data_IF_135850215846
#
_entry.id   IF_135850215846
#
_cell.length_a   1.000
_cell.length_b   1.000
_cell.length_c   1.000
_cell.angle_alpha   90.00
_cell.angle_beta   90.00
_cell.angle_gamma   90.00
#
_symmetry.space_group_name_H-M   'P 1'
#
loop_
_entity.id
_entity.type
_entity.pdbx_description
1 polymer ?
#
# COMPACT_ATOMS: atom_id res chain seq x y z
N UNK A 1 15.75 -22.19 10.79
CA UNK A 1 15.26 -21.40 9.90
C UNK A 1 13.59 -22.39 10.29
N UNK A 2 12.43 -21.13 10.21
CA UNK A 2 11.16 -21.35 9.90
C UNK A 2 10.38 -21.90 8.57
N UNK A 3 10.05 -22.85 9.10
CA UNK A 3 9.12 -24.00 7.76
C UNK A 3 8.77 -23.04 7.01
N UNK A 4 8.28 -22.63 6.07
CA UNK A 4 7.25 -21.97 5.34
C UNK A 4 5.99 -22.80 5.36
N UNK A 5 6.30 -24.10 5.29
CA UNK A 5 5.09 -24.99 5.06
C UNK A 5 3.89 -25.11 6.81
N UNK A 6 4.76 -25.26 8.14
CA UNK A 6 4.19 -25.73 8.96
C UNK A 6 4.94 -25.26 10.02
N UNK A 7 5.22 -23.58 10.15
CA UNK A 7 6.02 -22.95 11.14
C UNK A 7 6.86 -23.75 12.11
N UNK A 8 7.01 -24.63 11.71
CA UNK A 8 8.38 -25.37 12.72
C UNK A 8 8.92 -24.86 12.87
N UNK A 9 10.33 -24.63 13.98
CA UNK A 9 11.16 -23.75 13.82
C UNK A 9 12.61 -24.38 13.76
N UNK A 10 12.52 -25.99 13.54
CA UNK A 10 13.38 -27.01 13.81
C UNK A 10 14.01 -27.20 12.17
N UNK A 11 14.74 -27.40 11.42
CA UNK A 11 14.94 -27.61 10.47
C UNK A 11 16.46 -27.61 9.91
N UNK A 12 16.87 -28.86 9.03
CA UNK A 12 18.27 -28.88 8.88
C UNK A 12 18.71 -28.53 7.19
N UNK A 13 19.95 -27.99 7.32
CA UNK A 13 20.14 -27.92 5.58
C UNK A 13 20.47 -29.42 5.03
N UNK A 14 20.17 -29.38 3.67
CA UNK A 14 20.49 -30.65 3.00
C UNK A 14 21.54 -30.34 2.73
N UNK A 15 23.04 -31.33 2.43
CA UNK A 15 24.16 -31.29 1.83
C UNK A 15 24.16 -32.59 1.16
N UNK A 16 25.48 -32.11 -0.33
CA UNK A 16 25.67 -33.00 -1.32
C UNK A 16 25.78 -32.69 -2.47
N UNK A 17 26.10 -33.12 -3.31
CA UNK A 17 26.72 -32.89 -4.55
C UNK A 17 25.65 -32.58 -5.60
N UNK A 18 24.41 -33.52 -5.78
CA UNK A 18 23.22 -32.99 -6.16
C UNK A 18 22.02 -32.67 -5.53
N UNK A 19 22.47 -31.77 -4.52
CA UNK A 19 21.44 -31.14 -3.54
C UNK A 19 21.51 -29.76 -4.17
N UNK A 20 20.62 -29.13 -4.53
CA UNK A 20 20.26 -27.31 -4.61
C UNK A 20 21.07 -26.77 -3.56
N UNK A 21 21.65 -25.61 -3.39
CA UNK A 21 22.77 -24.63 -2.66
C UNK A 21 21.67 -24.25 -2.14
N UNK A 22 21.22 -24.22 -0.43
CA UNK A 22 20.16 -23.24 0.15
C UNK A 22 18.36 -23.90 0.33
N UNK A 23 19.04 -25.56 0.28
CA UNK A 23 17.57 -26.34 0.42
C UNK A 23 18.36 -26.70 2.22
N UNK A 24 16.92 -26.43 2.60
CA UNK A 24 16.45 -27.15 3.98
C UNK A 24 15.37 -27.99 3.89
N UNK A 25 15.18 -29.05 4.79
CA UNK A 25 14.57 -29.58 5.66
C UNK A 25 13.97 -29.76 6.81
N UNK A 26 12.64 -29.40 7.02
CA UNK A 26 11.81 -29.40 7.92
C UNK A 26 11.68 -30.79 8.66
N UNK A 27 12.01 -30.58 10.21
CA UNK A 27 11.92 -31.98 10.98
C UNK A 27 10.29 -32.18 11.30
N UNK A 28 9.58 -30.85 11.42
CA UNK A 28 7.88 -31.27 11.55
C UNK A 28 6.82 -31.83 10.51
N UNK A 29 7.09 -31.22 9.08
CA UNK A 29 6.67 -32.13 8.29
C UNK A 29 7.24 -32.58 7.06
N UNK A 30 8.75 -32.10 7.03
CA UNK A 30 9.72 -33.40 6.08
C UNK A 30 9.69 -32.41 5.10
N UNK A 31 8.87 -31.31 4.98
CA UNK A 31 8.82 -30.66 3.35
C UNK A 31 9.92 -30.04 3.00
N UNK A 32 10.86 -30.00 2.16
CA UNK A 32 11.89 -29.34 1.68
C UNK A 32 11.30 -27.92 1.17
N UNK A 33 12.38 -26.75 1.57
CA UNK A 33 12.18 -25.26 1.49
C UNK A 33 13.47 -24.77 1.08
N UNK A 34 13.29 -23.31 0.32
CA UNK A 34 14.80 -22.54 0.47
C UNK A 34 14.25 -21.24 0.71
N UNK A 35 14.85 -20.26 1.23
CA UNK A 35 14.40 -18.91 1.54
C UNK A 35 13.28 -18.42 0.62
N UNK A 36 13.38 -18.56 -0.42
CA UNK A 36 12.16 -18.34 -1.43
C UNK A 36 10.96 -18.71 -1.32
N UNK A 37 10.56 -20.20 -0.59
CA UNK A 37 9.49 -20.57 -0.93
C UNK A 37 8.63 -19.95 -0.44
N UNK A 38 7.25 -19.98 -1.13
CA UNK A 38 6.38 -19.03 -0.73
C UNK A 38 6.20 -17.74 -0.85
N UNK A 39 7.32 -17.19 -0.94
CA UNK A 39 7.68 -15.52 -1.24
C UNK A 39 7.42 -15.74 -2.52
N UNK A 40 7.27 -14.25 -2.76
CA UNK A 40 7.34 -13.57 -4.34
C UNK A 40 8.39 -13.99 -5.32
N UNK A 41 9.75 -14.28 -4.63
CA UNK A 41 10.59 -14.94 -5.34
C UNK A 41 10.91 -16.54 -5.71
N UNK A 42 9.25 -17.57 -5.03
CA UNK A 42 9.24 -18.42 -5.18
C UNK A 42 9.52 -18.76 -6.99
N UNK A 43 10.61 -20.12 -7.24
CA UNK A 43 10.66 -20.47 -8.69
C UNK A 43 11.08 -19.62 -9.10
N UNK A 44 11.61 -18.70 -8.76
CA UNK A 44 12.40 -17.42 -9.70
C UNK A 44 13.17 -17.93 -10.67
N UNK A 45 13.61 -17.52 -11.57
CA UNK A 45 14.85 -17.86 -13.01
C UNK A 45 15.58 -16.32 -12.72
N UNK A 46 15.45 -15.69 -11.97
CA UNK A 46 16.11 -14.51 -11.76
C UNK A 46 17.15 -14.48 -10.85
N UNK A 47 18.08 -14.11 -11.13
CA UNK A 47 18.99 -14.16 -9.80
C UNK A 47 18.23 -13.35 -8.99
N UNK A 48 18.43 -13.30 -7.63
CA UNK A 48 18.15 -12.68 -6.21
C UNK A 48 18.88 -11.59 -6.10
N UNK A 49 19.58 -10.80 -6.54
CA UNK A 49 20.63 -9.56 -7.28
C UNK A 49 19.53 -8.71 -7.70
N UNK A 50 19.16 -9.31 -8.53
CA UNK A 50 17.77 -8.59 -9.66
C UNK A 50 16.75 -7.87 -8.88
N UNK A 51 15.74 -9.16 -7.68
CA UNK A 51 15.00 -8.99 -6.83
C UNK A 51 15.65 -7.60 -6.19
N UNK A 52 16.41 -7.97 -5.53
CA UNK A 52 16.79 -6.84 -4.33
C UNK A 52 17.01 -5.31 -4.70
N UNK A 53 17.84 -5.43 -6.02
CA UNK A 53 17.72 -3.75 -6.79
C UNK A 53 16.56 -3.47 -7.35
N UNK A 54 15.16 -4.46 -7.90
CA UNK A 54 14.18 -3.87 -7.89
C UNK A 54 13.85 -3.10 -6.51
N UNK A 55 13.50 -3.94 -5.08
CA UNK A 55 13.67 -3.75 -4.12
C UNK A 55 13.54 -2.32 -4.09
N UNK A 56 15.17 -2.28 -4.02
CA UNK A 56 15.92 -0.94 -3.85
C UNK A 56 15.01 0.42 -4.37
N UNK A 57 14.93 0.47 -5.56
CA UNK A 57 14.61 1.21 -6.94
C UNK A 57 13.14 1.48 -6.04
N UNK A 58 12.54 0.25 -5.88
CA UNK A 58 11.17 0.87 -5.76
C UNK A 58 10.69 1.37 -4.34
N UNK A 59 11.34 0.96 -3.19
CA UNK A 59 11.38 1.42 -1.86
C UNK A 59 11.91 3.16 -1.89
N UNK A 60 13.27 3.15 -2.54
CA UNK A 60 13.60 4.62 -2.75
C UNK A 60 13.04 5.91 -3.87
N UNK A 61 12.10 5.20 -4.49
CA UNK A 61 11.64 6.14 -5.43
C UNK A 61 10.49 7.17 -4.32
N UNK A 62 10.72 8.28 -4.66
CA UNK A 62 9.66 8.88 -3.93
C UNK A 62 8.74 9.15 -4.27
N UNK A 63 7.81 8.25 -5.90
CA UNK A 63 6.98 8.17 -6.62
C UNK A 63 6.47 7.30 -7.29
N UNK A 64 7.58 6.77 -7.16
CA UNK A 64 7.18 5.21 -7.52
C UNK A 64 8.25 5.25 -9.11
N UNK A 65 8.35 4.02 -9.42
CA UNK A 65 9.02 3.88 -10.73
C UNK A 65 7.92 2.90 -11.99
N UNK A 66 8.24 3.69 -13.27
CA UNK A 66 7.89 2.88 -14.11
C UNK A 66 8.23 1.51 -14.88
N UNK A 67 7.45 0.73 -15.08
CA UNK A 67 8.23 -0.62 -15.42
C UNK A 67 9.05 -0.34 -16.51
N UNK A 68 8.76 0.32 -17.58
CA UNK A 68 10.04 0.41 -18.43
C UNK A 68 10.85 0.57 -18.33
N UNK A 69 11.42 1.41 -16.80
CA UNK A 69 12.70 2.20 -16.51
C UNK A 69 13.16 1.22 -15.98
N UNK A 70 12.14 0.71 -14.85
CA UNK A 70 12.80 -0.63 -13.74
C UNK A 70 13.57 -1.92 -14.77
N UNK A 71 12.39 -1.94 -15.91
CA UNK A 71 13.61 -3.05 -17.25
C UNK A 71 14.85 -2.67 -17.55
N UNK A 72 15.25 -1.25 -17.89
CA UNK A 72 16.21 -0.91 -18.52
C UNK A 72 17.59 -1.32 -17.73
N UNK A 73 16.94 -0.70 -15.94
CA UNK A 73 18.28 -0.81 -14.85
C UNK A 73 18.71 -2.30 -14.79
N UNK A 74 17.43 -2.83 -14.69
CA UNK A 74 17.34 -4.51 -14.28
C UNK A 74 18.01 -5.26 -15.44
N UNK A 75 18.16 -4.80 -16.67
CA UNK A 75 18.60 -5.46 -18.00
C UNK A 75 17.55 -6.50 -17.77
N UNK A 76 16.29 -6.57 -18.01
CA UNK A 76 14.82 -7.53 -18.41
C UNK A 76 14.00 -6.78 -19.12
N UNK A 77 13.26 -8.02 -19.81
CA UNK A 77 12.16 -7.09 -20.73
C UNK A 77 10.77 -6.56 -19.77
N UNK A 78 10.57 -5.74 -20.29
CA UNK A 78 9.11 -4.61 -19.63
C UNK A 78 8.15 -5.69 -18.81
N UNK A 79 7.60 -6.83 -19.48
CA UNK A 79 6.95 -7.52 -19.03
C UNK A 79 7.26 -8.34 -17.50
N UNK A 80 8.56 -8.76 -17.19
CA UNK A 80 9.56 -8.78 -16.40
C UNK A 80 9.37 -8.03 -15.09
N UNK A 81 9.87 -7.04 -15.34
CA UNK A 81 10.16 -5.96 -14.82
C UNK A 81 8.76 -5.46 -14.36
N UNK A 82 7.32 -5.73 -14.61
CA UNK A 82 6.23 -4.75 -14.06
C UNK A 82 5.49 -6.44 -13.19
N UNK A 83 5.74 -7.60 -13.79
CA UNK A 83 5.84 -8.70 -12.82
C UNK A 83 6.34 -8.61 -11.54
N UNK A 84 7.85 -8.10 -11.63
CA UNK A 84 8.71 -7.75 -10.41
C UNK A 84 7.58 -6.97 -9.75
N UNK A 85 7.48 -5.47 -10.23
CA UNK A 85 6.61 -4.37 -9.51
C UNK A 85 5.13 -5.12 -8.90
N UNK A 86 5.01 -5.84 -9.43
CA UNK A 86 3.48 -6.29 -9.39
C UNK A 86 3.30 -7.26 -7.69
N UNK A 87 4.85 -8.12 -8.18
CA UNK A 87 5.22 -8.90 -6.94
C UNK A 87 5.44 -8.32 -5.48
N UNK A 88 6.61 -6.93 -5.71
CA UNK A 88 6.80 -6.09 -4.86
C UNK A 88 5.48 -5.37 -3.87
N UNK A 89 4.74 -5.16 -4.63
CA UNK A 89 3.67 -4.28 -4.37
C UNK A 89 2.87 -5.20 -3.29
N UNK A 90 2.38 -6.63 -3.52
CA UNK A 90 1.67 -7.43 -3.11
C UNK A 90 2.11 -7.52 -1.64
N UNK A 91 3.65 -7.74 -1.63
CA UNK A 91 4.30 -7.89 -0.15
C UNK A 91 4.01 -6.36 0.62
N UNK A 92 4.19 -5.29 -0.30
CA UNK A 92 3.65 -3.86 0.48
C UNK A 92 2.62 -3.37 0.96
N UNK A 93 1.50 -4.78 0.20
CA UNK A 93 0.04 -4.74 1.08
C UNK A 93 -0.28 -5.48 2.16
N UNK A 94 0.68 -6.36 2.38
CA UNK A 94 0.24 -7.52 3.50
C UNK A 94 1.05 -6.37 4.60
N UNK A 95 2.10 -5.87 4.43
CA UNK A 95 2.74 -5.07 5.35
C UNK A 95 1.41 -3.77 5.84
N UNK A 96 0.71 -3.33 5.02
CA UNK A 96 -0.03 -2.42 5.58
C UNK A 96 -1.31 -3.44 6.66
N UNK A 97 -1.53 -4.12 6.07
CA UNK A 97 -2.42 -5.01 7.16
C UNK A 97 -2.36 -5.39 8.63
N UNK A 98 -1.02 -5.03 8.61
CA UNK A 98 -0.04 -5.12 9.96
C UNK A 98 -0.17 -4.11 11.15
N UNK A 99 -0.91 -2.87 10.13
CA UNK A 99 -0.65 -1.96 11.08
C UNK A 99 -2.21 -1.98 12.09
N UNK A 100 -1.99 -1.82 13.15
CA UNK A 100 -3.39 -2.08 13.83
C UNK A 100 -4.67 -0.78 13.82
N UNK A 101 -5.71 -0.69 14.23
CA UNK A 101 -6.03 0.81 14.05
C UNK A 101 -5.90 1.64 14.40
N UNK A 102 -6.23 2.49 13.01
CA UNK A 102 -5.69 4.26 13.29
C UNK A 102 -6.24 4.77 14.96
N UNK A 103 -5.49 5.53 15.35
CA UNK A 103 -5.62 6.34 16.76
C UNK A 103 -5.67 7.90 16.80
N UNK A 104 -6.14 8.30 17.42
CA UNK A 104 -5.80 9.59 18.03
C UNK A 104 -6.65 10.72 16.84
N UNK A 105 -6.52 11.31 16.15
CA UNK A 105 -7.04 12.27 15.52
C UNK A 105 -6.71 11.78 13.87
N UNK A 106 -7.54 11.13 13.12
CA UNK A 106 -7.94 10.44 12.14
C UNK A 106 -8.49 11.17 11.04
N UNK A 107 -8.20 11.70 9.87
CA UNK A 107 -8.80 12.11 8.59
C UNK A 107 -9.27 11.52 8.08
N UNK A 108 -10.30 11.46 7.23
CA UNK A 108 -10.94 10.93 6.34
C UNK A 108 -11.24 11.97 4.80
N UNK A 109 -11.11 10.72 4.01
CA UNK A 109 -11.33 11.30 2.60
C UNK A 109 -11.07 10.67 1.63
N UNK A 110 -11.62 10.95 0.33
CA UNK A 110 -11.97 9.99 -0.76
C UNK A 110 -11.57 10.81 -1.91
N UNK A 111 -11.10 9.88 -3.04
CA UNK A 111 -10.37 9.74 -4.12
C UNK A 111 -10.65 9.02 -5.55
N UNK A 112 -11.90 9.89 -6.30
CA UNK A 112 -11.67 9.09 -7.61
C UNK A 112 -10.40 9.16 -8.25
N UNK A 113 -9.84 7.88 -8.36
CA UNK A 113 -8.80 7.42 -9.39
C UNK A 113 -9.07 7.00 -10.84
N UNK A 114 -8.50 7.42 -11.85
CA UNK A 114 -8.76 6.72 -13.12
C UNK A 114 -8.06 7.86 -14.08
N UNK A 115 -8.49 7.00 -15.39
CA UNK A 115 -8.03 7.91 -16.53
C UNK A 115 -9.68 9.32 -17.30
N UNK A 116 -8.71 10.22 -17.82
CA UNK A 116 -9.27 11.14 -18.09
C UNK A 116 -10.17 10.86 -19.72
N UNK A 117 -11.66 11.17 -19.73
CA UNK A 117 -12.85 10.78 -20.65
C UNK A 117 -11.89 10.71 -21.67
N UNK A 118 -12.31 10.31 -22.82
CA UNK A 118 -11.73 10.69 -24.07
C UNK A 118 -12.85 12.27 -24.55
N UNK A 119 -12.46 12.56 -25.13
CA UNK A 119 -12.80 13.82 -25.35
C UNK A 119 -13.70 13.88 -26.76
N UNK A 120 -15.17 14.32 -26.74
CA UNK A 120 -15.92 14.14 -27.74
C UNK A 120 -16.49 15.35 -27.73
N UNK A 121 -16.73 15.91 -29.37
CA UNK A 121 -17.37 17.65 -29.28
C UNK A 121 -19.08 17.26 -28.79
N UNK A 122 -18.89 18.66 -28.13
CA UNK A 122 -20.43 18.58 -27.94
C UNK A 122 -20.89 17.44 -26.37
N UNK A 123 -19.84 17.10 -26.05
CA UNK A 123 -20.15 16.40 -24.77
C UNK A 123 -19.27 16.90 -23.12
N UNK A 124 -20.19 17.04 -22.35
CA UNK A 124 -19.33 17.63 -21.28
C UNK A 124 -19.30 16.05 -20.23
N UNK A 125 -18.12 15.75 -19.81
CA UNK A 125 -18.08 14.97 -19.03
C UNK A 125 -18.26 15.09 -17.40
N UNK A 126 -18.78 14.48 -16.39
CA UNK A 126 -19.04 14.60 -15.37
C UNK A 126 -17.62 14.14 -14.73
N UNK A 127 -17.55 15.55 -13.54
CA UNK A 127 -15.79 15.54 -12.71
C UNK A 127 -16.63 15.04 -11.16
N UNK A 128 -15.58 13.80 -10.64
CA UNK A 128 -15.46 13.80 -9.38
C UNK A 128 -16.78 12.75 -8.98
N UNK A 129 -17.91 12.15 -8.85
CA UNK A 129 -19.04 11.81 -8.94
C UNK A 129 -19.84 11.51 -9.77
N UNK A 130 -19.98 10.21 -10.07
CA UNK A 130 -20.57 9.77 -11.53
C UNK A 130 -19.94 9.89 -12.70
N UNK A 131 -18.35 9.86 -12.08
CA UNK A 131 -17.79 9.09 -13.36
C UNK A 131 -17.22 7.78 -13.48
N UNK A 132 -16.58 7.25 -14.33
CA UNK A 132 -16.33 5.95 -14.52
C UNK A 132 -14.80 5.21 -13.31
N UNK A 133 -14.46 6.40 -12.62
CA UNK A 133 -13.21 6.67 -12.13
C UNK A 133 -13.14 5.58 -10.80
N UNK A 134 -12.51 4.78 -10.08
CA UNK A 134 -12.56 3.76 -8.82
C UNK A 134 -12.27 4.95 -7.72
N UNK A 135 -13.54 4.78 -7.26
CA UNK A 135 -13.27 5.38 -5.75
C UNK A 135 -12.41 4.66 -4.72
N UNK A 136 -11.89 5.48 -3.93
CA UNK A 136 -10.77 5.12 -3.70
C UNK A 136 -10.72 6.10 -1.65
N UNK A 137 -11.16 5.32 -0.67
CA UNK A 137 -10.73 6.05 0.62
C UNK A 137 -9.61 6.27 1.36
N UNK A 138 -9.95 7.27 1.93
CA UNK A 138 -8.48 7.11 2.64
C UNK A 138 -8.49 7.92 4.01
N UNK A 139 -8.13 6.72 5.09
CA UNK A 139 -7.81 7.41 6.30
C UNK A 139 -5.97 7.26 6.52
N UNK A 140 -6.26 8.21 7.54
CA UNK A 140 -4.89 8.45 7.37
C UNK A 140 -4.58 9.37 9.30
N UNK A 141 -3.97 8.72 10.35
CA UNK A 141 -3.63 9.09 11.59
C UNK A 141 -2.78 10.58 11.27
N UNK A 142 -2.63 11.72 11.75
CA UNK A 142 -1.96 13.06 11.80
C UNK A 142 -0.39 12.35 12.63
N UNK A 143 0.39 12.67 11.89
CA UNK A 143 1.64 11.96 11.51
C UNK A 143 2.07 10.94 12.47
N UNK A 144 1.26 10.40 11.46
CA UNK A 144 0.99 8.22 12.01
C UNK A 144 0.89 8.09 10.45
N UNK A 145 0.20 6.37 10.68
CA UNK A 145 -0.43 5.87 9.11
C UNK A 145 -1.50 5.88 8.43
N UNK A 146 -1.05 6.10 7.57
CA UNK A 146 -2.45 5.41 6.61
C UNK A 146 -2.90 4.23 6.12
N UNK A 147 -4.32 4.33 6.28
CA UNK A 147 -4.90 3.21 6.13
C UNK A 147 -5.61 3.72 4.16
N UNK A 148 -5.78 2.55 3.08
CA UNK A 148 -6.16 3.07 2.15
C UNK A 148 -7.29 1.68 1.33
N UNK A 149 -8.45 1.91 0.95
CA UNK A 149 -9.60 0.99 0.42
C UNK A 149 -9.76 1.51 -1.18
N UNK A 150 -10.15 0.37 -1.96
CA UNK A 150 -11.27 0.69 -2.79
C UNK A 150 -12.47 0.27 -2.91
N UNK A 151 -13.06 1.37 -2.63
CA UNK A 151 -15.12 1.38 -2.85
C UNK A 151 -15.69 1.38 -3.69
N UNK A 152 -17.03 0.92 -4.05
CA UNK A 152 -18.03 0.77 -4.60
C UNK A 152 -18.47 1.91 -5.12
N UNK A 153 -18.40 2.70 -4.08
CA UNK A 153 -18.89 4.16 -3.61
C UNK A 153 -18.95 4.57 -2.49
N UNK A 154 -19.46 6.10 -2.33
CA UNK A 154 -18.72 7.24 -1.35
C UNK A 154 -20.08 7.20 -0.61
N UNK A 155 -21.24 6.30 -0.19
CA UNK A 155 -22.64 6.07 0.47
C UNK A 155 -22.29 5.64 1.94
N UNK A 156 -22.43 5.76 2.65
CA UNK A 156 -22.35 5.57 3.97
C UNK A 156 -22.27 3.83 3.93
N UNK A 157 -23.39 3.18 3.30
CA UNK A 157 -23.45 1.50 3.41
C UNK A 157 -22.06 0.97 3.17
N UNK A 158 -21.16 2.39 2.24
CA UNK A 158 -19.88 1.41 1.33
C UNK A 158 -19.00 1.80 2.15
N UNK A 159 -18.82 2.97 2.69
CA UNK A 159 -17.73 3.77 3.47
C UNK A 159 -17.58 3.25 4.96
N UNK A 160 -19.09 3.26 6.21
CA UNK A 160 -18.99 2.38 7.02
C UNK A 160 -18.10 1.18 7.61
N UNK A 161 -18.39 -0.04 7.03
CA UNK A 161 -17.64 -0.82 7.15
C UNK A 161 -16.36 -0.73 6.91
N UNK A 162 -15.46 -0.13 5.59
CA UNK A 162 -14.39 -0.14 5.95
C UNK A 162 -13.52 0.36 6.96
N UNK A 163 -14.25 1.80 7.10
CA UNK A 163 -13.40 3.01 8.03
C UNK A 163 -13.24 2.16 9.66
N UNK A 164 -14.63 1.51 9.83
CA UNK A 164 -14.70 0.76 11.28
C UNK A 164 -13.50 -0.08 11.32
N UNK A 165 -13.09 -1.10 10.20
CA UNK A 165 -12.17 -1.92 10.04
C UNK A 165 -10.45 -1.57 10.74
N UNK A 166 -10.38 -0.18 10.15
CA UNK A 166 -9.33 0.37 10.01
C UNK A 166 -8.82 1.50 10.79
N UNK A 167 -10.02 2.08 11.75
CA UNK A 167 -10.02 3.62 12.54
C UNK A 167 -10.65 2.81 13.78
N UNK A 168 -9.99 3.32 14.71
CA UNK A 168 -10.35 2.86 16.32
C UNK A 168 -11.82 3.76 16.43
N UNK A 169 -12.51 3.19 16.94
CA UNK A 169 -14.05 4.09 18.15
C UNK A 169 -13.46 5.14 18.87
N UNK A 170 -12.25 5.13 19.26
CA UNK A 170 -11.77 5.68 20.40
C UNK A 170 -11.26 6.78 19.61
N UNK A 171 -10.90 7.45 18.38
CA UNK A 171 -10.75 7.82 17.25
C UNK A 171 -11.22 9.11 17.39
N UNK A 172 -10.71 10.30 17.66
CA UNK A 172 -11.28 11.72 16.84
C UNK A 172 -11.04 11.87 15.52
N UNK A 173 -12.07 12.10 14.71
CA UNK A 173 -12.51 12.02 13.46
C UNK A 173 -12.23 13.00 12.28
N UNK A 174 -11.90 13.59 11.94
CA UNK A 174 -11.81 14.77 10.74
C UNK A 174 -12.48 14.53 9.58
N UNK A 175 -13.39 15.56 8.50
CA UNK A 175 -13.87 15.30 7.52
C UNK A 175 -14.05 16.12 6.59
N UNK A 176 -14.25 16.08 5.55
CA UNK A 176 -15.22 17.71 4.66
C UNK A 176 -17.17 17.18 5.47
N UNK A 177 -17.75 17.94 4.62
CA UNK A 177 -18.75 17.67 4.87
C UNK A 177 -19.69 16.78 3.72
N UNK A 178 -18.81 15.52 3.76
CA UNK A 178 -19.71 14.78 2.86
C UNK A 178 -21.02 13.97 3.55
N UNK A 179 -22.17 13.74 3.29
CA UNK A 179 -22.86 13.20 4.09
C UNK A 179 -23.19 12.30 4.94
N UNK A 180 -22.16 11.09 3.94
CA UNK A 180 -22.22 10.02 4.84
C UNK A 180 -21.02 9.64 5.84
N UNK A 181 -20.24 10.72 5.88
CA UNK A 181 -18.91 10.90 7.03
C UNK A 181 -20.26 11.96 8.26
N UNK A 182 -21.15 12.23 7.99
CA UNK A 182 -21.99 13.26 8.69
C UNK A 182 -22.56 12.26 9.52
N UNK A 183 -22.88 11.07 8.97
CA UNK A 183 -23.97 9.97 9.63
C UNK A 183 -22.20 9.03 10.56
N UNK A 184 -21.25 8.79 10.02
CA UNK A 184 -20.47 7.87 10.27
C UNK A 184 -19.56 8.32 11.53
N UNK A 185 -19.70 9.74 11.26
CA UNK A 185 -19.16 10.38 12.66
C UNK A 185 -19.81 10.30 14.04
N UNK A 186 -21.09 9.82 14.31
CA UNK A 186 -21.69 9.87 15.45
C UNK A 186 -21.27 8.57 15.83
N UNK A 187 -20.45 7.40 15.25
CA UNK A 187 -19.75 6.26 15.84
C UNK A 187 -18.40 6.13 16.42
N UNK A 188 -17.87 7.71 16.59
CA UNK A 188 -16.34 7.68 16.55
C UNK A 188 -16.64 8.40 18.39
N UNK A 189 -15.60 8.65 19.02
CA UNK A 189 -15.37 9.67 20.31
C UNK A 189 -15.78 11.13 19.93
N UNK A 190 -15.19 11.64 19.11
CA UNK A 190 -15.15 13.06 18.56
C UNK A 190 -15.31 13.26 17.26
N UNK A 191 -16.11 14.16 16.52
CA UNK A 191 -16.11 14.24 15.07
C UNK A 191 -16.54 15.64 14.65
N UNK A 192 -15.06 16.07 13.85
CA UNK A 192 -15.47 17.58 13.39
C UNK A 192 -15.06 17.24 11.95
N UNK A 193 -16.17 18.51 11.06
CA UNK A 193 -15.91 18.29 9.84
C UNK A 193 -15.78 20.07 9.58
N UNK A 194 -15.10 19.83 8.16
CA UNK A 194 -14.92 21.04 7.65
C UNK A 194 -15.72 21.29 6.12
N UNK A 195 -16.21 23.01 5.78
CA UNK A 195 -17.02 22.79 4.44
C UNK A 195 -16.39 23.70 3.70
N UNK A 196 -15.38 22.97 2.53
CA UNK A 196 -15.08 23.02 1.31
C UNK A 196 -15.92 24.02 0.20
N UNK A 197 -16.97 23.85 0.80
CA UNK A 197 -18.17 24.60 -0.15
C UNK A 197 -18.61 26.01 0.59
N UNK A 198 -17.74 26.80 1.48
CA UNK A 198 -17.95 27.73 1.97
C UNK A 198 -16.50 28.27 1.92
N UNK A 199 -15.68 28.09 1.28
CA UNK A 199 -13.92 28.10 1.45
C UNK A 199 -13.84 27.71 3.10
N UNK A 200 -14.11 26.90 3.77
CA UNK A 200 -13.63 26.78 4.69
C UNK A 200 -12.89 25.56 5.03
N UNK A 201 -11.10 26.05 4.66
CA UNK A 201 -9.96 24.56 5.00
C UNK A 201 -9.41 24.47 6.11
N UNK A 202 -9.69 25.07 7.26
CA UNK A 202 -9.16 24.86 8.81
C UNK A 202 -10.78 25.49 9.50
N UNK A 203 -10.66 25.02 10.75
CA UNK A 203 -11.13 25.13 11.76
C UNK A 203 -10.54 25.22 13.02
N UNK A 204 -9.60 25.93 13.50
CA UNK A 204 -8.72 25.30 14.73
C UNK A 204 -8.21 24.57 14.24
N UNK A 205 -8.42 23.02 14.93
CA UNK A 205 -7.63 21.96 14.56
C UNK A 205 -8.76 20.72 13.81
N UNK A 206 -10.04 21.54 13.42
CA UNK A 206 -10.65 21.03 12.13
C UNK A 206 -10.09 21.07 10.86
N UNK A 207 -9.35 20.17 10.45
CA UNK A 207 -8.93 20.29 8.55
C UNK A 207 -8.45 18.49 8.22
N UNK A 208 -8.65 18.68 6.54
CA UNK A 208 -8.06 17.59 6.41
C UNK A 208 -7.02 17.46 5.70
N UNK A 209 -6.30 18.49 6.29
CA UNK A 209 -4.72 18.77 5.15
C UNK A 209 -3.74 17.34 5.24
N UNK A 210 -3.67 16.78 5.95
CA UNK A 210 -3.11 15.28 5.78
C UNK A 210 -3.24 14.34 4.70
N UNK A 211 -4.84 14.34 4.92
CA UNK A 211 -5.29 13.15 3.87
C UNK A 211 -5.56 13.99 2.71
N UNK A 212 -5.44 15.45 2.53
CA UNK A 212 -5.21 15.99 1.10
C UNK A 212 -4.08 15.79 0.68
N UNK A 213 -2.73 15.91 1.43
CA UNK A 213 -1.27 16.12 1.46
C UNK A 213 -1.42 14.58 0.53
N UNK A 214 -1.66 13.30 1.18
CA UNK A 214 -1.39 11.99 0.87
C UNK A 214 -2.11 11.86 -0.36
N UNK A 215 -2.87 12.20 -0.78
CA UNK A 215 -4.27 12.39 -2.46
C UNK A 215 -3.19 13.10 -3.01
N UNK A 216 -2.41 14.00 -2.94
CA UNK A 216 -1.49 14.55 -3.52
C UNK A 216 0.04 14.07 -4.54
N UNK A 217 -0.29 13.17 -2.95
CA UNK A 217 0.75 12.52 -3.55
C UNK A 217 0.47 11.30 -4.30
N UNK A 218 -0.72 10.72 -4.34
CA UNK A 218 -0.74 9.80 -5.04
C UNK A 218 -1.32 10.39 -6.28
N UNK A 219 -1.76 11.56 -6.84
CA UNK A 219 -1.82 12.25 -8.07
C UNK A 219 -0.76 12.38 -8.31
N UNK A 220 0.51 12.87 -7.65
CA UNK A 220 1.55 12.88 -8.21
C UNK A 220 2.58 11.37 -9.07
N UNK A 221 2.25 10.60 -8.02
CA UNK A 221 2.52 9.22 -8.40
C UNK A 221 1.83 8.57 -9.67
N UNK A 222 0.70 8.72 -9.73
CA UNK A 222 0.06 8.54 -11.56
C UNK A 222 0.41 9.43 -12.37
N UNK A 223 0.41 10.69 -12.33
CA UNK A 223 0.33 11.84 -13.68
C UNK A 223 1.91 11.72 -14.06
N UNK A 224 2.61 11.83 -12.57
CA UNK A 224 4.51 11.99 -12.95
C UNK A 224 5.13 10.30 -13.30
N UNK A 225 4.53 9.44 -13.28
CA UNK A 225 5.33 7.82 -13.68
C UNK A 225 4.76 7.30 -13.79
N UNK A 226 3.51 6.47 -13.14
CA UNK A 226 2.29 5.66 -14.06
C UNK A 226 1.61 5.85 -14.84
N UNK A 227 0.94 7.21 -15.21
CA UNK A 227 -0.05 7.86 -16.79
C UNK A 227 -1.01 7.12 -16.65
N UNK A 228 -1.53 5.96 -16.31
CA UNK A 228 -2.58 4.78 -16.43
C UNK A 228 -2.29 3.66 -15.51
N UNK A 229 -3.10 3.60 -14.76
CA UNK A 229 -2.99 2.42 -13.77
C UNK A 229 -4.88 1.85 -13.56
N UNK A 230 -5.27 0.59 -14.29
CA UNK A 230 -6.41 -0.10 -14.71
C UNK A 230 -6.36 -0.47 -13.24
N UNK A 231 -8.26 -0.36 -12.97
CA UNK A 231 -8.88 -0.16 -12.00
C UNK A 231 -8.33 -1.83 -11.17
N UNK A 232 -8.05 -3.12 -11.82
CA UNK A 232 -8.09 -4.13 -11.27
C UNK A 232 -6.16 -3.68 -11.01
N UNK A 233 -5.67 -2.83 -10.78
CA UNK A 233 -4.34 -3.23 -10.29
C UNK A 233 -4.33 -1.38 -9.56
N UNK A 234 -5.23 -1.18 -9.19
CA UNK A 234 -5.54 0.16 -8.27
C UNK A 234 -4.56 -0.10 -6.86
N UNK A 235 -5.33 -1.25 -6.18
CA UNK A 235 -4.97 -1.55 -4.73
C UNK A 235 -3.54 -1.75 -4.74
N UNK A 236 -2.49 -2.69 -5.69
CA UNK A 236 -1.23 -2.77 -5.37
C UNK A 236 -0.60 -1.36 -5.68
N UNK A 237 -0.83 -0.24 -7.01
CA UNK A 237 -0.38 1.21 -6.83
C UNK A 237 -1.04 1.54 -5.38
N UNK A 238 -1.56 1.67 -4.68
CA UNK A 238 -2.34 2.10 -3.39
C UNK A 238 -1.55 1.58 -1.96
N UNK A 239 -1.22 0.13 -2.28
CA UNK A 239 -0.12 -0.33 -1.31
C UNK A 239 0.92 -0.05 -1.51
N UNK A 240 1.86 0.83 -2.56
CA UNK A 240 3.00 0.86 -2.58
C UNK A 240 3.15 2.65 -2.07
N UNK A 241 1.90 3.41 -2.62
CA UNK A 241 2.37 4.55 -1.99
C UNK A 241 1.72 4.74 -0.26
N UNK A 242 0.98 3.95 -0.04
CA UNK A 242 0.78 3.72 1.44
C UNK A 242 1.86 3.21 2.00
N UNK A 243 2.71 2.14 1.90
CA UNK A 243 3.70 1.48 2.64
C UNK A 243 4.97 2.55 2.15
N UNK A 244 5.40 3.56 1.30
CA UNK A 244 5.88 4.93 1.79
C UNK A 244 5.38 6.10 2.83
N UNK A 245 4.50 6.26 2.71
CA UNK A 245 3.87 7.04 3.83
C UNK A 245 4.34 6.40 5.13
N UNK A 246 3.91 4.83 5.04
CA UNK A 246 3.81 4.17 6.70
C UNK A 246 5.35 4.47 6.92
N UNK A 247 6.56 4.03 6.58
CA UNK A 247 7.97 4.14 6.61
C UNK A 247 8.32 5.17 6.82
N UNK A 248 7.77 6.46 6.99
CA UNK A 248 8.59 7.39 8.09
C UNK A 248 8.14 7.35 9.16
N UNK A 249 9.33 8.22 9.77
CA UNK A 249 9.33 8.63 11.32
C UNK A 249 9.20 9.97 11.87
N UNK A 250 8.31 10.68 12.59
CA UNK A 250 8.73 12.11 12.95
C UNK A 250 9.90 12.22 13.66
N UNK A 251 10.56 12.98 13.12
CA UNK A 251 12.00 13.69 13.40
C UNK A 251 11.69 15.57 13.97
N UNK A 252 12.23 15.42 14.86
CA UNK A 252 12.70 17.19 15.23
C UNK A 252 13.65 18.44 14.06
N UNK A 253 12.77 18.84 13.58
CA UNK A 253 14.09 19.95 12.80
C UNK A 253 14.26 21.00 13.46
N UNK A 254 15.13 21.72 13.34
CA UNK A 254 15.20 23.06 13.93
C UNK A 254 15.21 24.01 12.74
N UNK A 255 15.00 24.26 12.70
CA UNK A 255 15.20 25.68 11.43
C UNK A 255 15.04 27.48 11.97
N UNK A 256 15.97 28.47 12.35
CA UNK A 256 15.84 29.51 12.15
C UNK A 256 15.43 30.26 13.95
N UNK A 257 16.10 29.10 15.20
CA UNK A 257 15.37 28.66 16.46
C UNK A 257 14.09 28.23 16.98
N UNK A 258 13.50 27.53 15.54
CA UNK A 258 12.33 26.84 15.57
C UNK A 258 11.88 25.51 15.64
N UNK A 259 11.95 24.98 16.69
CA UNK A 259 11.57 23.41 15.99
C UNK A 259 10.23 23.14 15.95
N UNK A 260 10.78 22.13 14.24
CA UNK A 260 9.26 22.01 13.90
C UNK A 260 9.39 19.90 13.77
N UNK A 261 8.61 19.52 14.21
CA UNK A 261 8.19 18.06 13.80
C UNK A 261 7.92 17.84 12.15
N UNK A 262 8.96 16.93 11.53
CA UNK A 262 8.85 16.70 10.29
C UNK A 262 8.45 14.83 10.00
N UNK A 263 7.79 14.83 8.66
CA UNK A 263 7.96 13.14 8.95
C UNK A 263 8.92 13.32 7.85
N UNK A 264 9.78 12.10 8.10
CA UNK A 264 11.16 11.64 7.29
C UNK A 264 11.16 10.19 7.01
N UNK A 265 11.44 10.10 5.90
CA UNK A 265 11.52 8.66 6.01
C UNK A 265 12.68 7.25 6.68
N UNK A 266 12.68 6.47 6.95
CA UNK A 266 12.87 5.20 7.67
C UNK A 266 14.62 5.08 6.64
N UNK A 267 15.62 4.79 7.19
CA UNK A 267 16.87 4.20 7.14
C UNK A 267 16.28 3.01 5.97
N UNK A 268 16.81 3.01 4.82
CA UNK A 268 16.21 2.31 3.29
C UNK A 268 16.35 0.46 3.76
N UNK A 269 17.32 0.47 5.01
CA UNK A 269 17.43 -0.87 5.21
C UNK A 269 16.38 -1.77 6.06
N UNK A 270 15.88 -0.64 7.14
CA UNK A 270 15.06 -0.79 7.73
C UNK A 270 13.38 -0.75 7.02
N UNK A 271 13.14 -0.58 5.75
CA UNK A 271 12.25 -0.60 4.75
C UNK A 271 12.06 -1.21 4.28
N UNK A 272 13.74 -2.04 3.82
CA UNK A 272 13.77 -3.39 3.15
C UNK A 272 13.33 -4.95 4.34
N UNK A 273 13.25 -4.24 5.50
CA UNK A 273 13.28 -5.73 6.59
C UNK A 273 11.43 -5.19 6.84
N UNK A 274 10.86 -4.42 7.27
CA UNK A 274 9.49 -3.70 6.99
C UNK A 274 8.81 -4.87 5.62
N UNK A 275 9.28 -4.72 4.32
CA UNK A 275 9.16 -5.11 3.35
C UNK A 275 9.18 -6.73 3.33
N UNK A 276 10.15 -7.50 3.91
CA UNK A 276 10.50 -8.54 3.67
C UNK A 276 9.84 -9.81 4.70
N UNK A 277 9.90 -9.12 5.88
CA UNK A 277 9.16 -9.62 7.20
C UNK A 277 8.04 -10.57 6.59
N UNK A 278 6.99 -9.66 5.45
CA UNK A 278 5.66 -10.18 5.60
C UNK A 278 5.72 -10.85 3.89
N UNK A 279 7.34 -11.42 3.57
CA UNK A 279 6.96 -12.16 2.20
C UNK A 279 6.52 -13.56 2.36
N UNK A 280 6.58 -14.21 2.74
CA UNK A 280 6.12 -15.49 2.74
C UNK A 280 4.21 -15.20 3.50
N UNK A 281 4.03 -15.85 2.27
CA UNK A 281 2.94 -16.29 1.90
C UNK A 281 2.02 -15.32 0.40
N UNK A 282 3.16 -14.66 0.42
CA UNK A 282 2.96 -13.38 -0.84
C UNK A 282 3.08 -13.56 -2.06
N UNK A 283 2.98 -15.09 -2.64
CA UNK A 283 3.27 -15.98 -4.09
C UNK A 283 2.54 -15.45 -4.72
N UNK A 284 2.53 -14.22 -6.14
CA UNK A 284 1.77 -14.33 -6.67
C UNK A 284 1.73 -15.79 -7.82
N UNK A 285 0.50 -16.13 -7.63
CA UNK A 285 -0.01 -17.71 -8.71
C UNK A 285 -0.80 -17.01 -10.09
N UNK A 286 -0.68 -17.92 -11.20
CA UNK A 286 -1.44 -17.67 -12.47
C UNK A 286 -2.46 -18.20 -12.06
N UNK A 287 -3.86 -17.06 -12.40
CA UNK A 287 -5.18 -18.04 -12.29
C UNK A 287 -4.98 -19.20 -13.64
N UNK A 288 -5.82 -19.97 -13.78
CA UNK A 288 -6.12 -20.77 -14.99
C UNK A 288 -6.99 -19.42 -15.99
N UNK A 289 -7.30 -18.69 -16.06
CA UNK A 289 -7.76 -17.79 -16.46
C UNK A 289 -6.48 -16.52 -17.06
N UNK A 290 -5.76 -16.96 -16.60
CA UNK A 290 -4.37 -15.34 -16.95
C UNK A 290 -4.69 -14.58 -16.55
N UNK A 291 -5.39 -14.72 -15.36
CA UNK A 291 -5.19 -13.32 -14.00
C UNK A 291 -3.84 -14.01 -13.15
N UNK A 292 -3.63 -12.90 -12.34
CA UNK A 292 -3.04 -13.37 -11.19
C UNK A 292 -3.85 -13.30 -9.76
N UNK A 293 -3.72 -14.18 -9.01
CA UNK A 293 -4.05 -14.35 -7.49
C UNK A 293 -3.91 -13.47 -7.07
N UNK A 294 -4.64 -12.66 -5.82
CA UNK A 294 -3.94 -12.41 -4.65
C UNK A 294 -3.49 -12.68 -3.71
N UNK A 295 -2.69 -12.72 -2.91
CA UNK A 295 -2.00 -13.53 -2.09
C UNK A 295 -3.34 -14.08 -0.81
N UNK A 296 -4.00 -14.77 -0.39
CA UNK A 296 -3.98 -14.90 0.85
C UNK A 296 -3.48 -15.06 1.80
N UNK A 297 -3.74 -14.51 3.04
CA UNK A 297 -2.58 -14.26 4.06
C UNK A 297 -2.96 -15.74 4.41
N UNK A 298 -2.03 -16.42 4.74
CA UNK A 298 -2.07 -17.65 5.92
C UNK A 298 -2.12 -16.96 7.32
N UNK A 299 -3.48 -17.02 7.32
CA UNK A 299 -3.87 -17.53 9.02
C UNK A 299 -3.39 -18.75 9.61
N UNK A 300 -2.16 -18.21 10.28
CA UNK A 300 -1.79 -19.53 11.73
C UNK A 300 -3.21 -19.48 12.66
N UNK A 301 -3.71 -20.64 12.27
CA UNK A 301 -4.38 -21.41 13.55
C UNK A 301 -3.85 -21.46 14.49
#
# INVERSE_FOLDING_TARGET
>A
RVCPHCGCLESWRLKGDSVRPGLYECSGCTGQFTVTTKTPLHSTKLPLQTWLMAMYFIIYSSKGISSVFLAKWLGVNQKTAWKIGHAIRAMMAVHADTIGLLTGVVELDEKYLGGKPRFKHGVTHPRGKGTKKTCVHVSVSRKGPVRTGVISSDSYAVLAPHIKQVVSPAARVMTDQLHAYMALGKEFSDHESVNHGIREYARGEAHVNTAESFNAILERAKQGVFHFVSRQHIPRYLSEVAFRWNNRVPVEKKRNGLSKIVMQARPVLEQFENLLEHAVGTQLRRTIWGGVTQPQPLYCG
#
